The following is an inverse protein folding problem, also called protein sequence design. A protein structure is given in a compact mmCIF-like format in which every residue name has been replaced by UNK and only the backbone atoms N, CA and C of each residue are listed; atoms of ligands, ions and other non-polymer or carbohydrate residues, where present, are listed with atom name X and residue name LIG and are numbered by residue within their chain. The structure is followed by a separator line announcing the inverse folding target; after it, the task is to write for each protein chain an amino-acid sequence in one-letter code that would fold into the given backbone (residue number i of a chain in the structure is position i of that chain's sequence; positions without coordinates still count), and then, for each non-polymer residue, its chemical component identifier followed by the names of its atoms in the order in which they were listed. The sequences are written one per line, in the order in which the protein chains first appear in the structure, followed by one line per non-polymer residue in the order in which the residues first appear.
data_IF_552792082470
#
_entry.id   IF_552792082470
#
_cell.length_a   1.000
_cell.length_b   1.000
_cell.length_c   1.000
_cell.angle_alpha   90.00
_cell.angle_beta   90.00
_cell.angle_gamma   90.00
#
_symmetry.space_group_name_H-M   'P 1'
#
loop_
_entity.id
_entity.type
_entity.pdbx_description
1 polymer ?
#
# COMPACT_ATOMS: atom_id res chain seq x y z
N UNK A 1 8.02 8.54 -14.56
CA UNK A 1 7.63 9.69 -13.51
C UNK A 1 6.47 9.27 -13.40
N UNK A 2 6.14 8.53 -12.11
CA UNK A 2 4.96 7.85 -11.28
C UNK A 2 3.72 8.69 -11.20
N UNK A 3 2.62 7.98 -12.23
CA UNK A 3 1.13 8.83 -12.10
C UNK A 3 0.19 7.97 -11.09
N UNK A 4 0.98 6.47 -10.95
CA UNK A 4 -0.52 6.29 -9.62
C UNK A 4 0.50 5.73 -8.47
N UNK A 5 -0.54 5.66 -7.63
CA UNK A 5 -0.11 5.20 -6.29
C UNK A 5 -1.54 4.01 -5.99
N UNK A 6 -0.94 2.56 -6.40
CA UNK A 6 -1.95 1.41 -5.55
C UNK A 6 -1.60 1.17 -4.24
N UNK A 7 -2.34 1.25 -3.27
CA UNK A 7 -2.21 0.61 -2.14
C UNK A 7 -2.62 -0.72 -1.81
N UNK A 8 -2.11 -1.95 -1.79
CA UNK A 8 -2.93 -3.15 -1.56
C UNK A 8 -3.64 -3.40 -0.47
N UNK A 9 -4.86 -3.75 -0.76
CA UNK A 9 -5.93 -4.22 0.49
C UNK A 9 -5.75 -5.44 1.04
N UNK A 10 -5.81 -4.99 2.38
CA UNK A 10 -4.71 -6.36 3.66
C UNK A 10 -6.14 -7.32 3.59
N UNK A 11 -7.17 -6.53 3.77
CA UNK A 11 -8.90 -7.79 3.70
C UNK A 11 -8.79 -8.64 2.85
N UNK A 12 -8.39 -8.98 1.65
CA UNK A 12 -8.55 -10.04 0.77
C UNK A 12 -7.78 -11.12 1.43
N UNK A 13 -6.59 -10.79 2.13
CA UNK A 13 -5.90 -11.76 2.90
C UNK A 13 -6.34 -12.78 3.88
N UNK A 14 -7.79 -12.50 4.36
CA UNK A 14 -8.21 -13.75 4.90
C UNK A 14 -7.46 -14.02 6.62
N UNK A 15 -6.64 -13.32 7.02
CA UNK A 15 -5.79 -13.32 8.20
C UNK A 15 -7.03 -13.92 9.41
N UNK A 16 -7.54 -15.16 8.94
CA UNK A 16 -7.76 -15.61 9.84
C UNK A 16 -6.74 -16.84 10.27
N UNK A 17 -6.01 -16.57 11.06
CA UNK A 17 -5.63 -17.94 11.90
C UNK A 17 -4.73 -17.25 12.94
N UNK A 18 -4.76 -16.67 13.82
CA UNK A 18 -4.46 -16.63 15.19
C UNK A 18 -5.37 -15.95 16.46
N UNK A 19 -6.32 -16.79 16.47
CA UNK A 19 -6.37 -16.63 18.22
C UNK A 19 -6.95 -15.12 18.77
N UNK A 20 -6.88 -14.12 17.78
CA UNK A 20 -7.05 -12.51 18.60
C UNK A 20 -7.26 -11.44 17.79
N UNK A 21 -7.21 -12.05 16.16
CA UNK A 21 -7.03 -10.96 15.08
C UNK A 21 -8.30 -10.64 14.53
N UNK A 22 -8.43 -9.06 14.09
CA UNK A 22 -9.31 -8.48 13.90
C UNK A 22 -10.46 -9.13 12.58
N UNK A 23 -11.63 -8.68 13.10
CA UNK A 23 -12.75 -9.05 12.25
C UNK A 23 -12.18 -8.27 10.60
N UNK A 24 -12.77 -8.85 9.14
CA UNK A 24 -12.94 -7.92 8.06
C UNK A 24 -13.17 -6.50 7.99
N UNK A 25 -13.70 -6.11 9.16
CA UNK A 25 -14.55 -4.71 8.95
C UNK A 25 -13.18 -3.88 10.02
N UNK A 26 -12.59 -4.37 10.79
CA UNK A 26 -11.28 -3.41 11.43
C UNK A 26 -9.86 -3.81 10.45
N UNK A 27 -10.19 -4.69 9.42
CA UNK A 27 -9.23 -4.59 8.48
C UNK A 27 -9.21 -3.60 7.49
N UNK A 28 -10.64 -3.30 7.34
CA UNK A 28 -10.94 -2.60 6.31
C UNK A 28 -11.02 -1.18 6.45
N UNK A 29 -11.17 -0.98 8.03
CA UNK A 29 -11.42 0.09 8.46
C UNK A 29 -9.75 0.83 8.69
N UNK A 30 -8.74 -0.14 9.01
CA UNK A 30 -6.85 -0.07 8.84
C UNK A 30 -6.78 0.51 7.73
N UNK A 31 -7.07 -0.22 6.55
CA UNK A 31 -6.88 -0.01 5.43
C UNK A 31 -7.66 1.47 4.60
N UNK A 32 -8.78 1.90 5.34
CA UNK A 32 -9.35 3.26 4.46
C UNK A 32 -8.37 4.47 5.30
N UNK A 33 -8.07 4.18 6.93
CA UNK A 33 -7.65 4.86 8.07
C UNK A 33 -5.54 5.44 7.46
N UNK A 34 -5.08 4.20 6.63
CA UNK A 34 -3.79 4.40 6.00
C UNK A 34 -4.22 5.16 4.68
N UNK A 35 -4.70 4.54 3.69
CA UNK A 35 -4.86 5.56 2.78
C UNK A 35 -5.46 6.99 2.79
N UNK A 36 -5.87 7.01 3.83
CA UNK A 36 -6.21 8.70 4.36
C UNK A 36 -5.16 9.60 4.84
N UNK A 37 -4.42 8.54 5.68
CA UNK A 37 -3.14 9.25 6.13
C UNK A 37 -2.10 9.47 4.87
N UNK A 38 -1.78 8.27 3.83
CA UNK A 38 -1.28 8.73 3.11
C UNK A 38 -0.88 10.04 2.11
N UNK A 39 -2.79 9.59 1.69
CA UNK A 39 -3.16 11.06 1.04
C UNK A 39 -3.15 12.46 1.89
N UNK A 40 -3.04 12.88 3.16
CA UNK A 40 -3.32 13.77 3.94
C UNK A 40 -1.47 14.06 4.30
N UNK A 41 -0.50 13.29 3.95
CA UNK A 41 0.97 13.19 4.30
C UNK A 41 1.94 13.29 2.79
N UNK A 42 0.96 13.20 1.71
CA UNK A 42 1.61 13.45 0.69
C UNK A 42 1.38 14.98 0.44
N UNK A 43 0.23 15.31 0.87
CA UNK A 43 0.09 16.79 0.53
C UNK A 43 -1.11 17.21 -0.45
N UNK A 44 -1.74 17.91 -0.43
CA UNK A 44 -2.92 18.36 -1.46
C UNK A 44 -1.90 18.81 -3.51
N UNK A 45 -0.93 18.94 -3.37
CA UNK A 45 -0.26 19.37 -4.35
C UNK A 45 -0.14 17.75 -5.39
N UNK A 46 0.24 16.96 -4.41
CA UNK A 46 0.68 15.55 -4.97
C UNK A 46 -0.58 14.62 -5.30
N UNK A 47 -1.73 14.75 -4.38
CA UNK A 47 -2.74 14.25 -4.84
C UNK A 47 -3.91 14.83 -5.53
N UNK A 48 -3.49 15.81 -6.44
CA UNK A 48 -4.54 16.42 -7.21
C UNK A 48 -3.64 16.24 -8.90
N UNK A 49 -2.41 16.05 -8.67
CA UNK A 49 -2.03 15.50 -9.94
C UNK A 49 -1.75 13.71 -10.15
N UNK A 50 -2.00 13.32 -9.29
CA UNK A 50 -2.07 11.32 -8.97
C UNK A 50 -2.96 11.15 -8.81
N UNK A 51 -3.74 9.36 -9.26
CA UNK A 51 -4.56 8.67 -8.84
C UNK A 51 -4.04 8.14 -7.79
N UNK A 52 -4.34 7.87 -6.64
CA UNK A 52 -4.29 7.41 -5.38
C UNK A 52 -5.50 6.23 -4.51
N UNK A 53 -5.16 5.03 -4.64
CA UNK A 53 -6.86 4.10 -4.67
C UNK A 53 -5.89 3.13 -3.91
N UNK A 54 -7.02 2.68 -3.44
CA UNK A 54 -6.47 0.91 -2.66
C UNK A 54 -7.08 0.03 -3.81
N UNK A 55 -6.38 -1.13 -3.89
CA UNK A 55 -6.52 -2.02 -5.03
C UNK A 55 -6.58 -3.48 -4.38
N UNK A 56 -7.06 -4.38 -5.28
CA UNK A 56 -6.98 -6.15 -4.62
C UNK A 56 -5.90 -6.42 -5.59
N UNK A 57 -5.04 -7.32 -4.95
CA UNK A 57 -3.90 -8.60 -5.44
C UNK A 57 -4.09 -8.98 -6.63
N UNK A 58 -4.89 -9.17 -7.17
CA UNK A 58 -5.83 -9.67 -8.22
C UNK A 58 -6.02 -8.41 -9.42
N UNK A 59 -6.36 -7.16 -9.11
CA UNK A 59 -6.76 -6.50 -9.64
C UNK A 59 -5.52 -5.39 -10.38
N UNK A 60 -4.05 -5.77 -9.85
CA UNK A 60 -2.66 -5.39 -9.85
C UNK A 60 -2.41 -5.59 -11.36
N UNK A 61 -1.81 -4.75 -12.46
CA UNK A 61 -0.95 -4.65 -13.46
C UNK A 61 -0.42 -4.79 -13.79
N UNK A 62 0.86 -5.35 -14.48
CA UNK A 62 2.25 -5.03 -15.02
C UNK A 62 2.33 -3.56 -15.52
N UNK A 63 2.77 -2.89 -15.11
CA UNK A 63 2.85 -1.51 -15.57
C UNK A 63 3.86 -1.56 -16.20
N UNK A 64 4.44 -1.48 -17.79
CA UNK A 64 5.37 -1.51 -18.94
C UNK A 64 6.54 -0.10 -18.68
N UNK A 65 5.50 0.89 -18.69
CA UNK A 65 5.92 2.57 -18.26
C UNK A 65 6.60 2.80 -16.96
N UNK A 66 6.04 2.11 -15.89
CA UNK A 66 6.60 2.31 -14.44
C UNK A 66 5.83 3.61 -13.88
N UNK A 67 4.55 3.86 -14.42
CA UNK A 67 4.11 5.18 -13.42
C UNK A 67 3.00 4.65 -12.65
N UNK A 68 3.27 3.72 -11.88
CA UNK A 68 2.34 2.68 -10.61
C UNK A 68 3.64 2.43 -9.91
N UNK A 69 3.16 3.26 -8.57
CA UNK A 69 3.90 3.07 -7.55
C UNK A 69 2.94 2.04 -6.63
N UNK A 70 3.43 0.08 -6.01
CA UNK A 70 2.79 -0.37 -5.73
C UNK A 70 3.02 -0.64 -4.62
N UNK A 71 2.34 -0.02 -3.20
CA UNK A 71 2.37 0.26 -1.51
C UNK A 71 1.93 -1.16 -1.35
N UNK A 72 2.43 -2.00 -0.99
CA UNK A 72 2.27 -3.79 0.03
C UNK A 72 2.67 -3.50 1.16
N UNK A 73 1.38 -4.04 1.85
CA UNK A 73 1.83 -4.87 3.31
C UNK A 73 2.52 -6.33 3.10
N UNK A 74 3.76 -6.12 4.35
CA UNK A 74 5.07 -7.18 4.05
C UNK A 74 3.87 -8.44 4.58
N UNK A 75 3.17 -8.13 5.45
CA UNK A 75 1.83 -9.58 5.46
C UNK A 75 1.24 -10.40 4.25
N UNK A 76 0.79 -9.62 3.30
CA UNK A 76 0.12 -9.19 1.97
C UNK A 76 1.16 -10.54 1.17
N UNK A 77 2.75 -10.01 0.97
CA UNK A 77 3.26 -10.75 0.11
C UNK A 77 3.77 -11.91 1.11
N UNK A 78 3.73 -12.33 2.00
CA UNK A 78 4.34 -13.81 3.09
C UNK A 78 2.60 -14.12 2.76
N UNK A 79 1.42 -14.41 2.26
CA UNK A 79 0.37 -14.65 2.63
C UNK A 79 0.06 -15.37 0.90
N UNK A 80 -0.04 -14.30 0.18
CA UNK A 80 -0.53 -14.23 -1.29
C UNK A 80 1.00 -14.06 -2.52
N UNK A 81 0.50 -14.61 -3.49
CA UNK A 81 1.35 -14.73 -4.76
C UNK A 81 1.36 -13.69 -5.53
N UNK A 82 1.95 -12.64 -5.27
CA UNK A 82 1.90 -11.54 -5.54
C UNK A 82 2.64 -11.88 -7.44
N UNK A 83 2.66 -11.40 -8.21
CA UNK A 83 2.88 -11.97 -9.90
C UNK A 83 4.40 -11.04 -9.98
N UNK A 84 5.65 -11.64 -10.31
CA UNK A 84 6.75 -11.41 -9.80
C UNK A 84 7.20 -9.86 -10.71
N UNK A 85 6.51 -10.05 -11.74
CA UNK A 85 6.29 -8.87 -12.82
C UNK A 85 6.29 -7.85 -12.42
N UNK A 86 5.07 -7.40 -11.20
CA UNK A 86 4.68 -6.32 -10.39
C UNK A 86 5.57 -5.94 -9.54
N UNK A 87 6.50 -7.02 -8.71
CA UNK A 87 7.59 -6.24 -8.52
C UNK A 87 9.42 -6.43 -8.32
N UNK A 88 8.73 -5.72 -10.26
CA UNK A 88 9.88 -5.87 -10.98
C UNK A 88 10.85 -4.61 -10.72
N UNK A 89 10.14 -3.25 -10.51
CA UNK A 89 11.03 -2.09 -10.15
C UNK A 89 9.94 -0.94 -9.34
N UNK A 90 9.33 -0.58 -9.05
CA UNK A 90 8.11 0.21 -8.16
C UNK A 90 7.01 -0.75 -7.14
N UNK A 91 7.83 -0.51 -6.20
CA UNK A 91 6.96 -1.13 -5.27
C UNK A 91 7.93 -0.99 -3.51
N UNK A 92 7.10 -0.72 -2.94
CA UNK A 92 7.40 -0.06 -1.79
C UNK A 92 6.12 -1.23 -0.52
N UNK A 93 7.37 -1.88 0.44
CA UNK A 93 6.81 -2.83 1.45
C UNK A 93 6.30 -1.62 2.99
N UNK A 94 5.22 -2.22 3.46
CA UNK A 94 5.58 -1.77 5.15
C UNK A 94 4.54 -2.74 6.04
N UNK A 95 5.09 -2.36 7.04
CA UNK A 95 4.38 -3.62 8.14
C UNK A 95 3.75 -2.70 9.33
N UNK A 96 2.53 -2.91 9.17
CA UNK A 96 1.27 -1.99 10.15
C UNK A 96 1.90 -1.67 11.87
N UNK A 97 2.84 -2.80 12.19
CA UNK A 97 3.41 -2.41 12.96
C UNK A 97 4.48 -1.38 13.16
N UNK A 98 5.38 -1.47 12.39
CA UNK A 98 6.40 -0.34 12.20
C UNK A 98 5.79 0.78 11.42
N UNK A 99 5.06 1.04 11.04
CA UNK A 99 3.90 2.13 10.81
C UNK A 99 4.07 2.56 12.42
N UNK A 100 3.42 2.23 13.01
CA UNK A 100 3.13 2.74 14.49
C UNK A 100 4.59 2.28 15.50
N UNK A 101 5.70 2.14 15.27
CA UNK A 101 6.76 2.49 15.91
C UNK A 101 7.97 3.28 15.67
N UNK A 102 7.79 3.48 14.11
CA UNK A 102 8.59 4.10 13.81
C UNK A 102 8.00 5.51 12.78
N UNK A 103 7.25 5.71 12.94
CA UNK A 103 6.50 7.14 12.72
C UNK A 103 5.89 6.68 11.50
N UNK A 104 4.54 6.78 11.18
CA UNK A 104 4.22 6.81 9.41
C UNK A 104 4.69 8.19 8.47
N UNK A 105 5.03 8.98 9.40
CA UNK A 105 5.64 10.09 8.57
C UNK A 105 7.20 9.57 7.60
N UNK A 106 8.20 8.54 8.34
CA UNK A 106 9.11 8.55 7.68
C UNK A 106 8.69 7.46 6.64
N UNK A 107 7.09 6.61 6.34
CA UNK A 107 6.74 5.64 5.72
C UNK A 107 6.46 6.60 4.02
N UNK A 108 5.97 7.66 4.91
CA UNK A 108 5.46 9.42 3.63
C UNK A 108 6.51 9.48 3.12
N UNK A 109 8.05 10.04 3.56
CA UNK A 109 9.28 10.43 2.96
C UNK A 109 9.70 9.15 2.07
N UNK A 110 9.78 8.06 2.51
CA UNK A 110 10.05 7.00 1.32
C UNK A 110 9.32 7.03 0.16
N UNK A 111 7.87 7.09 0.21
CA UNK A 111 6.66 7.52 -0.71
C UNK A 111 6.84 8.41 -1.86
N UNK A 112 7.15 9.72 -1.16
CA UNK A 112 7.66 10.82 -1.49
C UNK A 112 9.17 10.40 -2.58
N UNK A 113 10.20 10.00 -1.58
CA UNK A 113 11.36 9.95 -2.72
C UNK A 113 11.09 8.80 -3.32
N UNK A 114 10.70 7.79 -3.85
CA UNK A 114 9.86 7.32 -4.78
C UNK A 114 8.87 7.63 -5.74
N UNK A 115 8.45 9.21 -5.59
CA UNK A 115 7.78 10.07 -6.40
C UNK A 115 8.47 11.06 -7.20
N UNK A 116 9.52 11.08 -7.00
CA UNK A 116 10.97 11.82 -7.47
C UNK A 116 11.86 11.68 -8.25
#
# INVERSE_FOLDING_TARGET
MVKNIEMVNTTMVGIMQSSNAGSPVVDGALNAMLLKQLKDGLGQAIVKTMTIKMVDVDELKVDSNNETLVLINNRVLKSTTVPAELLGNHYLTYDNEDLEKNSFESFIENVKKMLS
#
